data_IF_428176167292
#
_entry.id   IF_428176167292
#
_cell.length_a   1.000
_cell.length_b   1.000
_cell.length_c   1.000
_cell.angle_alpha   90.00
_cell.angle_beta   90.00
_cell.angle_gamma   90.00
#
_symmetry.space_group_name_H-M   'P 1'
#
loop_
_entity.id
_entity.type
_entity.pdbx_description
1 polymer ?
#
# COMPACT_ATOMS: atom_id res chain seq x y z
N UNK A 1 -28.94 18.17 4.32
CA UNK A 1 -28.60 17.07 3.32
C UNK A 1 -26.22 17.54 3.58
N UNK A 2 -25.66 16.34 2.96
CA UNK A 2 -24.10 17.16 2.85
C UNK A 2 -23.87 18.05 1.77
N UNK A 3 -22.70 18.87 2.04
CA UNK A 3 -22.13 19.65 1.36
C UNK A 3 -22.06 18.82 -0.45
N UNK A 4 -21.31 17.20 -0.44
CA UNK A 4 -21.20 17.03 -1.46
C UNK A 4 -22.58 16.30 -2.23
N UNK A 5 -23.96 16.50 -1.36
CA UNK A 5 -25.17 15.99 -1.80
C UNK A 5 -25.53 17.23 -2.36
N UNK A 6 -25.41 18.27 -1.83
CA UNK A 6 -25.87 19.46 -2.58
C UNK A 6 -25.22 19.88 -4.01
N UNK A 7 -23.82 19.89 -3.69
CA UNK A 7 -22.94 19.94 -5.45
C UNK A 7 -23.75 18.95 -6.17
N UNK A 8 -23.76 17.63 -6.05
CA UNK A 8 -23.87 17.02 -7.16
C UNK A 8 -25.41 16.89 -7.52
N UNK A 9 -26.29 17.26 -6.59
CA UNK A 9 -27.80 17.64 -6.95
C UNK A 9 -27.88 19.17 -7.95
N UNK A 10 -27.36 19.98 -7.84
CA UNK A 10 -26.72 21.20 -8.22
C UNK A 10 -26.52 21.00 -9.62
N UNK A 11 -25.34 20.23 -9.66
CA UNK A 11 -24.63 19.76 -11.05
C UNK A 11 -25.59 19.32 -12.38
N UNK A 12 -26.27 18.06 -11.94
CA UNK A 12 -26.94 17.04 -12.24
C UNK A 12 -28.33 18.05 -12.50
N UNK A 13 -28.55 19.05 -12.09
CA UNK A 13 -30.10 19.96 -12.38
C UNK A 13 -29.86 21.25 -13.46
N UNK A 14 -28.27 21.38 -13.19
CA UNK A 14 -27.83 22.57 -14.49
C UNK A 14 -27.12 22.03 -15.62
N UNK A 15 -26.63 20.27 -15.71
CA UNK A 15 -26.88 19.80 -16.68
C UNK A 15 -28.06 19.18 -17.81
N UNK A 16 -29.08 18.76 -16.79
CA UNK A 16 -30.10 18.49 -17.43
C UNK A 16 -31.28 19.73 -17.67
N UNK A 17 -30.79 20.95 -17.48
CA UNK A 17 -30.95 22.74 -17.97
C UNK A 17 -30.26 23.03 -19.31
N UNK A 18 -28.96 22.18 -20.04
CA UNK A 18 -28.48 22.32 -21.17
C UNK A 18 -27.49 23.19 -20.79
N UNK A 19 -27.07 23.68 -19.23
CA UNK A 19 -26.05 24.64 -18.97
C UNK A 19 -24.58 23.58 -19.17
N UNK A 20 -23.71 24.54 -20.06
CA UNK A 20 -22.24 23.77 -20.01
C UNK A 20 -21.41 24.08 -18.83
N UNK A 21 -20.46 22.72 -19.21
CA UNK A 21 -19.24 22.48 -17.66
C UNK A 21 -18.74 23.45 -17.16
N UNK A 22 -18.33 24.76 -18.18
CA UNK A 22 -17.31 25.81 -18.34
C UNK A 22 -18.60 26.53 -17.17
N UNK A 23 -19.93 27.22 -17.33
CA UNK A 23 -20.87 27.83 -16.82
C UNK A 23 -21.28 27.24 -15.31
N UNK A 24 -21.12 26.00 -15.06
CA UNK A 24 -21.70 25.28 -14.03
C UNK A 24 -20.06 25.35 -12.85
N UNK A 25 -18.93 25.40 -13.82
CA UNK A 25 -17.60 25.44 -13.01
C UNK A 25 -17.29 26.91 -12.37
N UNK A 26 -17.88 27.54 -13.63
CA UNK A 26 -17.93 29.66 -13.28
C UNK A 26 -18.97 29.86 -12.13
N UNK A 27 -20.12 29.43 -12.07
CA UNK A 27 -20.96 29.54 -11.01
C UNK A 27 -20.45 29.04 -9.51
N UNK A 28 -19.70 27.87 -9.47
CA UNK A 28 -19.59 27.11 -8.34
C UNK A 28 -18.42 27.30 -7.84
N UNK A 29 -17.67 28.29 -8.60
CA UNK A 29 -15.99 29.14 -8.24
C UNK A 29 -16.87 30.52 -7.60
N UNK A 30 -18.01 31.10 -8.07
CA UNK A 30 -18.00 32.23 -7.42
C UNK A 30 -18.77 32.33 -6.36
N UNK A 31 -19.73 30.95 -6.15
CA UNK A 31 -20.23 30.39 -4.85
C UNK A 31 -19.10 30.18 -3.68
N UNK A 32 -17.94 30.36 -3.93
CA UNK A 32 -16.89 30.23 -3.30
C UNK A 32 -16.33 28.36 -2.69
N UNK A 33 -16.91 27.59 -3.94
CA UNK A 33 -16.30 26.19 -3.42
C UNK A 33 -15.42 26.17 -4.07
N UNK A 34 -14.30 25.62 -3.71
CA UNK A 34 -12.85 24.66 -3.78
C UNK A 34 -12.65 24.73 -5.28
N UNK A 35 -11.54 24.98 -5.82
CA UNK A 35 -11.64 23.92 -7.38
C UNK A 35 -11.81 22.54 -7.47
N UNK A 36 -11.21 21.96 -6.04
CA UNK A 36 -11.13 20.79 -6.18
C UNK A 36 -12.73 20.03 -6.25
N UNK A 37 -13.62 20.93 -5.19
CA UNK A 37 -14.81 20.18 -5.01
C UNK A 37 -15.41 20.25 -6.57
N UNK A 38 -15.20 21.62 -7.17
CA UNK A 38 -16.16 21.81 -8.67
C UNK A 38 -15.44 20.94 -9.46
N UNK A 39 -14.12 20.69 -9.91
CA UNK A 39 -13.52 19.15 -10.44
C UNK A 39 -14.33 18.05 -10.16
N UNK A 40 -14.36 17.66 -8.72
CA UNK A 40 -14.96 16.07 -8.39
C UNK A 40 -16.45 16.34 -8.60
N UNK A 41 -17.24 17.21 -8.93
CA UNK A 41 -18.93 17.53 -8.88
C UNK A 41 -18.70 17.14 -10.46
N UNK A 42 -18.10 18.11 -11.35
CA UNK A 42 -18.03 17.67 -12.92
C UNK A 42 -17.96 16.21 -13.56
N UNK A 43 -16.43 15.79 -12.37
CA UNK A 43 -16.19 14.70 -13.10
C UNK A 43 -17.09 13.63 -12.58
N UNK A 44 -18.22 13.52 -11.92
CA UNK A 44 -18.86 12.44 -11.00
C UNK A 44 -20.28 12.40 -12.60
N UNK A 45 -20.27 13.00 -13.39
CA UNK A 45 -20.87 12.86 -14.42
C UNK A 45 -20.13 12.46 -15.77
N UNK A 46 -20.99 11.44 -16.78
CA UNK A 46 -20.33 11.08 -18.13
C UNK A 46 -20.48 12.70 -19.34
N UNK A 47 -19.47 11.98 -19.98
CA UNK A 47 -19.43 13.49 -21.31
C UNK A 47 -20.24 13.14 -22.33
N UNK A 48 -21.33 11.84 -22.01
CA UNK A 48 -21.91 11.78 -23.20
C UNK A 48 -23.09 12.51 -23.48
N UNK A 49 -23.81 13.20 -24.59
CA UNK A 49 -24.97 13.52 -24.44
C UNK A 49 -26.28 13.17 -24.28
N UNK A 50 -26.22 12.23 -23.27
CA UNK A 50 -27.61 11.75 -23.11
C UNK A 50 -28.29 12.29 -22.00
N UNK A 51 -29.54 12.11 -21.96
CA UNK A 51 -30.38 12.94 -20.94
C UNK A 51 -31.13 11.90 -20.64
N UNK A 52 -31.12 11.73 -18.72
CA UNK A 52 -30.49 12.87 -18.22
C UNK A 52 -29.17 12.65 -17.84
N UNK A 53 -28.64 13.19 -17.64
CA UNK A 53 -26.97 13.48 -17.23
C UNK A 53 -26.36 11.69 -16.31
N UNK A 54 -25.86 11.01 -17.13
CA UNK A 54 -25.19 9.37 -16.73
C UNK A 54 -24.47 9.76 -15.23
N UNK A 55 -24.34 9.14 -13.92
CA UNK A 55 -23.58 9.30 -13.33
C UNK A 55 -22.37 8.30 -13.61
N UNK A 56 -21.25 8.52 -13.28
CA UNK A 56 -19.98 8.11 -13.15
C UNK A 56 -20.03 7.07 -11.75
N UNK A 57 -19.06 6.21 -11.75
CA UNK A 57 -19.33 4.97 -10.65
C UNK A 57 -18.15 5.20 -9.71
N UNK A 58 -18.56 6.03 -8.43
CA UNK A 58 -17.80 6.32 -7.78
C UNK A 58 -16.77 5.62 -6.76
N UNK A 59 -15.50 5.74 -6.43
CA UNK A 59 -14.94 4.33 -5.68
C UNK A 59 -15.20 5.09 -4.21
N UNK A 60 -16.05 4.08 -4.20
CA UNK A 60 -16.41 4.04 -2.37
C UNK A 60 -15.61 3.03 -1.86
N UNK A 61 -14.73 3.94 -0.46
CA UNK A 61 -13.71 3.18 0.20
C UNK A 61 -14.92 2.19 1.02
N UNK A 62 -14.76 1.00 0.65
CA UNK A 62 -15.93 0.08 1.98
C UNK A 62 -14.67 -0.51 2.82
N UNK A 63 -15.52 -0.31 4.01
CA UNK A 63 -15.02 -0.59 5.21
C UNK A 63 -14.77 -2.28 5.24
N UNK A 64 -14.66 -2.98 5.07
CA UNK A 64 -14.52 -4.21 4.28
C UNK A 64 -13.78 -4.32 3.39
N UNK A 65 -13.38 -3.42 2.62
CA UNK A 65 -11.81 -3.65 1.93
C UNK A 65 -10.91 -3.02 2.14
N UNK A 66 -11.20 -1.93 3.40
CA UNK A 66 -10.18 -1.11 4.28
C UNK A 66 -9.38 -2.57 5.08
N UNK A 67 -10.56 -2.85 5.93
CA UNK A 67 -10.00 -4.15 6.77
C UNK A 67 -9.33 -5.33 5.77
N UNK A 68 -9.63 -5.93 4.50
CA UNK A 68 -9.33 -6.74 4.08
C UNK A 68 -7.71 -6.03 3.42
N UNK A 69 -7.18 -5.37 2.78
CA UNK A 69 -5.86 -4.34 3.10
C UNK A 69 -5.47 -4.62 4.04
N UNK A 70 -5.77 -3.83 4.94
CA UNK A 70 -5.42 -3.65 6.77
C UNK A 70 -4.22 -5.32 6.95
N UNK A 71 -5.40 -6.84 7.13
CA UNK A 71 -5.27 -7.49 7.49
C UNK A 71 -4.36 -7.99 6.39
N UNK A 72 -3.87 -7.77 5.03
CA UNK A 72 -3.04 -8.38 4.25
C UNK A 72 -1.64 -7.98 4.39
N UNK A 73 -1.53 -6.03 5.22
CA UNK A 73 -0.48 -5.54 5.13
C UNK A 73 0.15 -6.30 6.59
N UNK A 74 -0.81 -6.15 7.50
CA UNK A 74 -0.01 -6.69 8.62
C UNK A 74 0.68 -8.55 8.66
N UNK A 75 -0.19 -9.04 7.66
CA UNK A 75 0.03 -10.13 7.37
C UNK A 75 1.76 -10.13 6.63
N UNK A 76 2.01 -9.34 5.87
CA UNK A 76 2.84 -9.24 5.19
C UNK A 76 3.86 -8.70 5.96
N UNK A 77 3.82 -8.14 6.97
CA UNK A 77 5.12 -7.28 7.76
C UNK A 77 5.01 -8.06 8.96
N UNK A 78 4.29 -8.89 9.22
CA UNK A 78 4.48 -9.76 10.20
C UNK A 78 5.68 -10.99 9.47
N UNK A 79 5.06 -11.70 8.73
CA UNK A 79 5.84 -12.23 7.45
C UNK A 79 7.12 -11.92 7.26
N UNK A 80 7.14 -10.51 7.21
CA UNK A 80 8.62 -10.47 6.70
C UNK A 80 9.71 -9.84 8.00
N UNK A 81 9.32 -9.65 8.96
CA UNK A 81 10.07 -9.35 10.49
C UNK A 81 9.98 -10.21 11.18
N UNK A 82 9.47 -11.49 10.72
CA UNK A 82 9.89 -13.04 11.56
C UNK A 82 10.85 -13.83 10.57
N UNK A 83 10.74 -13.40 8.69
CA UNK A 83 11.89 -14.09 8.05
C UNK A 83 13.14 -13.18 8.59
N UNK A 84 13.16 -11.76 9.03
CA UNK A 84 14.29 -11.37 9.36
C UNK A 84 15.03 -11.63 10.67
N UNK A 85 13.85 -11.77 11.61
CA UNK A 85 14.29 -12.34 13.24
C UNK A 85 14.80 -13.66 13.02
N UNK A 86 14.36 -14.56 12.20
CA UNK A 86 14.58 -15.52 12.58
C UNK A 86 15.95 -16.02 11.71
N UNK A 87 15.92 -15.00 10.37
CA UNK A 87 17.78 -15.23 10.02
C UNK A 87 18.47 -14.05 10.98
N UNK A 88 18.20 -13.67 11.49
CA UNK A 88 19.22 -12.81 13.15
C UNK A 88 19.69 -14.41 13.81
N UNK A 89 18.85 -14.56 14.01
CA UNK A 89 19.11 -15.97 15.04
C UNK A 89 19.70 -17.00 14.02
N UNK A 90 19.58 -17.39 12.71
CA UNK A 90 20.56 -18.51 11.84
C UNK A 90 22.02 -17.78 12.13
N UNK A 91 21.53 -16.22 11.58
CA UNK A 91 23.43 -15.89 11.53
C UNK A 91 24.35 -15.77 12.68
N UNK A 92 23.60 -15.67 13.91
CA UNK A 92 24.08 -15.64 14.77
C UNK A 92 24.73 -16.75 15.40
N UNK A 93 23.66 -18.19 15.35
CA UNK A 93 24.13 -19.82 15.31
C UNK A 93 25.23 -20.06 14.49
N UNK A 94 25.53 -19.28 13.46
CA UNK A 94 26.40 -20.09 12.52
C UNK A 94 28.11 -19.24 12.21
N UNK A 95 27.82 -18.02 13.16
CA UNK A 95 28.81 -16.92 12.85
C UNK A 95 29.04 -16.71 13.76
N UNK A 96 28.78 -16.84 15.16
CA UNK A 96 29.09 -16.03 16.43
C UNK A 96 29.58 -17.33 17.25
N UNK A 97 31.13 -16.94 17.66
CA UNK A 97 31.82 -17.84 17.83
C UNK A 97 31.84 -17.95 19.83
N UNK A 98 30.72 -17.67 19.86
CA UNK A 98 30.03 -17.48 21.12
C UNK A 98 29.10 -18.56 21.65
N UNK A 99 28.76 -20.04 22.88
CA UNK A 99 28.25 -21.04 22.50
C UNK A 99 27.12 -19.80 23.51
N UNK A 100 25.68 -19.86 22.87
CA UNK A 100 24.62 -19.25 23.73
C UNK A 100 23.53 -20.12 23.52
N UNK A 101 23.37 -21.29 24.81
CA UNK A 101 22.68 -22.16 24.54
C UNK A 101 21.48 -22.61 24.42
N UNK A 102 20.34 -21.13 25.15
CA UNK A 102 18.96 -21.34 25.37
C UNK A 102 18.01 -20.03 25.25
N UNK A 103 18.45 -19.03 24.60
CA UNK A 103 18.08 -17.69 24.51
C UNK A 103 17.24 -17.73 22.70
N UNK A 104 17.75 -18.91 22.03
CA UNK A 104 18.13 -19.10 20.03
C UNK A 104 16.44 -19.77 20.35
N UNK A 105 16.68 -20.84 20.54
CA UNK A 105 16.07 -21.85 20.53
C UNK A 105 14.43 -21.44 20.85
N UNK A 106 13.63 -20.67 21.63
CA UNK A 106 12.55 -20.28 21.82
C UNK A 106 12.24 -19.10 20.87
N UNK A 107 13.09 -17.98 20.06
CA UNK A 107 12.32 -17.16 19.35
C UNK A 107 12.55 -17.96 17.91
N UNK A 108 13.04 -18.73 17.44
CA UNK A 108 13.51 -19.21 16.49
C UNK A 108 12.15 -20.02 16.34
N UNK A 109 11.45 -21.16 17.61
CA UNK A 109 10.33 -21.50 17.41
C UNK A 109 8.99 -20.61 17.02
N UNK A 110 9.09 -19.80 17.49
CA UNK A 110 7.89 -18.33 17.56
C UNK A 110 7.98 -17.76 16.13
N UNK A 111 9.53 -17.73 15.91
CA UNK A 111 9.45 -16.88 14.08
C UNK A 111 8.97 -17.94 13.20
N UNK A 112 9.15 -19.42 13.24
CA UNK A 112 8.86 -20.33 12.54
C UNK A 112 7.58 -20.53 12.77
N UNK A 113 6.76 -19.99 14.02
CA UNK A 113 4.94 -20.84 14.18
C UNK A 113 4.32 -19.08 13.46
N UNK A 114 4.96 -18.34 13.35
CA UNK A 114 4.48 -17.47 13.42
C UNK A 114 4.52 -16.99 11.61
N UNK A 115 5.49 -17.28 10.85
CA UNK A 115 5.68 -18.03 9.17
C UNK A 115 4.70 -18.71 8.73
N UNK A 116 5.00 -19.86 9.88
CA UNK A 116 3.41 -20.97 9.32
C UNK A 116 1.92 -20.30 9.37
N UNK A 117 1.77 -19.62 9.67
CA UNK A 117 0.44 -18.69 9.71
C UNK A 117 0.50 -17.57 9.31
N UNK A 118 0.89 -16.12 9.03
CA UNK A 118 1.19 -15.16 8.53
C UNK A 118 1.30 -15.03 7.13
N UNK A 119 2.23 -15.94 6.50
CA UNK A 119 2.78 -16.39 5.03
C UNK A 119 1.88 -16.45 4.30
N UNK A 120 0.88 -18.01 4.62
CA UNK A 120 -0.11 -18.30 3.90
C UNK A 120 -1.42 -17.93 4.03
N UNK A 121 -1.83 -17.05 4.55
CA UNK A 121 -2.31 -16.16 4.89
C UNK A 121 -2.36 -14.92 4.34
N UNK A 122 -1.00 -14.34 3.63
CA UNK A 122 -0.94 -13.42 2.68
C UNK A 122 -0.78 -13.64 1.61
N UNK A 123 -0.17 -14.73 1.01
CA UNK A 123 -0.52 -15.62 -0.33
C UNK A 123 -2.13 -16.00 -0.52
N UNK A 124 -2.50 -16.26 0.31
CA UNK A 124 -3.91 -16.74 -0.37
C UNK A 124 -4.68 -15.14 -0.37
N UNK A 125 -4.92 -14.40 0.57
CA UNK A 125 -5.07 -12.83 0.49
C UNK A 125 -4.35 -12.01 -0.98
N UNK A 126 -3.10 -12.16 -0.99
CA UNK A 126 -2.73 -11.81 -2.68
C UNK A 126 -3.74 -12.12 -4.00
N UNK A 127 -3.47 -13.92 -3.72
CA UNK A 127 -4.34 -14.49 -4.77
C UNK A 127 -5.25 -14.14 -4.84
N UNK A 128 -6.31 -14.32 -3.45
CA UNK A 128 -7.70 -13.54 -3.69
C UNK A 128 -8.26 -12.07 -4.47
N UNK A 129 -6.94 -11.29 -4.11
CA UNK A 129 -6.94 -10.08 -4.91
C UNK A 129 -6.79 -10.20 -6.95
N UNK A 130 -5.49 -11.06 -7.20
CA UNK A 130 -5.33 -10.99 -8.11
C UNK A 130 -6.50 -11.82 -9.22
N UNK A 131 -7.54 -12.71 -8.55
CA UNK A 131 -8.17 -13.49 -8.75
C UNK A 131 -9.75 -12.17 -9.38
N UNK A 132 -9.89 -11.54 -8.29
CA UNK A 132 -10.67 -10.10 -8.42
C UNK A 132 -9.96 -9.10 -9.32
N UNK A 133 -9.30 -8.72 -9.77
CA UNK A 133 -8.52 -8.18 -10.72
C UNK A 133 -8.80 -8.47 -12.07
N UNK A 134 -8.50 -10.14 -12.28
CA UNK A 134 -9.05 -10.92 -13.53
C UNK A 134 -10.23 -11.23 -13.85
N UNK A 135 -11.28 -10.52 -12.90
CA UNK A 135 -12.86 -10.84 -13.57
C UNK A 135 -13.42 -9.36 -13.51
N UNK A 136 -12.46 -8.46 -13.29
CA UNK A 136 -13.44 -7.31 -13.06
C UNK A 136 -12.43 -5.70 -13.07
N UNK A 137 -12.26 -5.21 -14.30
CA UNK A 137 -11.13 -4.59 -14.68
C UNK A 137 -11.38 -3.30 -13.89
N UNK A 138 -12.74 -2.82 -13.76
CA UNK A 138 -13.02 -1.19 -12.82
C UNK A 138 -12.82 -1.26 -11.62
N UNK A 139 -12.38 -2.57 -10.56
CA UNK A 139 -11.65 -2.50 -9.27
C UNK A 139 -10.70 -1.80 -9.41
N UNK A 140 -9.84 -1.38 -10.72
CA UNK A 140 -8.55 -1.17 -10.09
C UNK A 140 -8.61 0.20 -9.90
N UNK A 141 -8.99 0.87 -9.74
CA UNK A 141 -9.56 2.24 -8.82
C UNK A 141 -9.33 2.13 -7.14
N UNK A 142 -9.05 1.05 -6.79
CA UNK A 142 -9.33 1.02 -5.17
C UNK A 142 -7.82 1.71 -4.53
N UNK A 143 -8.74 3.32 -3.95
CA UNK A 143 -7.47 4.05 -3.30
C UNK A 143 -6.65 2.81 -2.55
N UNK A 144 -7.57 2.26 -1.51
CA UNK A 144 -6.63 1.39 -0.47
C UNK A 144 -5.90 0.73 -0.88
N UNK A 145 -5.52 -0.23 -2.32
CA UNK A 145 -4.57 -0.62 -3.00
C UNK A 145 -3.68 0.11 -3.35
N UNK A 146 -3.52 1.51 -3.71
CA UNK A 146 -2.39 2.59 -4.03
C UNK A 146 -1.78 2.85 -2.29
N UNK A 147 -2.76 3.13 -1.36
CA UNK A 147 -2.72 3.19 -0.02
C UNK A 147 -1.63 1.96 0.32
N UNK A 148 -1.65 1.04 0.38
CA UNK A 148 -1.46 -0.35 0.61
C UNK A 148 -0.07 -0.65 0.49
N UNK A 149 0.10 -0.06 -1.26
CA UNK A 149 1.50 -0.40 -1.48
C UNK A 149 2.21 0.89 -1.48
N UNK A 150 1.81 2.19 -1.27
CA UNK A 150 2.91 3.24 -1.01
C UNK A 150 3.05 2.64 0.81
N UNK A 151 2.21 2.12 1.96
CA UNK A 151 2.62 2.09 3.05
C UNK A 151 3.81 0.77 2.89
N UNK A 152 3.86 -0.04 1.81
CA UNK A 152 5.00 -1.11 1.98
C UNK A 152 6.07 -0.50 1.80
N UNK A 153 5.87 0.38 0.01
CA UNK A 153 7.32 0.91 0.04
C UNK A 153 7.79 2.00 1.12
N UNK A 154 7.06 2.32 1.71
CA UNK A 154 7.54 3.72 2.92
C UNK A 154 8.53 3.08 4.00
N UNK A 155 7.65 1.58 4.20
CA UNK A 155 8.06 1.15 5.22
C UNK A 155 9.51 0.29 4.83
N UNK A 156 9.16 -0.10 3.88
CA UNK A 156 10.67 -0.98 2.96
C UNK A 156 11.86 0.13 2.62
N UNK A 157 11.67 1.27 2.47
CA UNK A 157 12.47 2.42 2.39
C UNK A 157 12.81 2.80 3.75
N UNK A 158 11.81 3.23 4.85
CA UNK A 158 12.60 2.76 6.32
C UNK A 158 13.48 1.97 6.61
N UNK A 159 13.14 0.87 6.46
CA UNK A 159 13.91 -0.34 7.05
C UNK A 159 15.36 0.12 6.02
N UNK A 160 15.33 -0.28 4.58
CA UNK A 160 16.60 0.15 3.86
C UNK A 160 17.56 1.08 4.11
N UNK A 161 16.99 2.68 4.74
CA UNK A 161 17.86 3.73 5.38
C UNK A 161 18.16 3.06 6.83
N UNK A 162 17.20 2.61 7.47
CA UNK A 162 17.77 2.08 8.95
C UNK A 162 19.25 0.97 8.95
N UNK A 163 18.80 0.73 8.51
CA UNK A 163 20.07 -0.86 7.37
C UNK A 163 21.65 0.09 7.20
N UNK A 164 21.21 1.30 6.55
CA UNK A 164 22.13 1.85 5.62
C UNK A 164 23.21 2.71 7.31
N UNK A 165 22.04 2.79 7.75
CA UNK A 165 22.62 3.84 9.32
C UNK A 165 23.04 2.92 10.26
N UNK A 166 22.81 1.68 10.17
CA UNK A 166 23.63 0.92 11.33
C UNK A 166 25.12 0.50 10.92
N UNK A 167 24.80 0.69 9.07
CA UNK A 167 26.25 -0.26 8.17
C UNK A 167 27.34 1.09 8.53
N UNK A 168 26.45 2.24 8.23
CA UNK A 168 27.46 3.48 8.68
C UNK A 168 28.08 3.48 9.97
N UNK A 169 27.18 3.44 10.61
CA UNK A 169 27.80 3.32 12.26
C UNK A 169 28.45 2.56 12.88
N UNK A 170 28.48 1.33 12.09
CA UNK A 170 29.66 0.01 12.13
C UNK A 170 30.92 0.13 11.93
N UNK A 171 30.89 0.77 10.77
CA UNK A 171 32.07 1.44 9.88
C UNK A 171 33.14 2.46 10.46
N UNK A 172 32.08 3.16 11.12
CA UNK A 172 32.64 4.63 11.86
C UNK A 172 33.04 3.77 13.30
N UNK A 173 32.54 2.99 13.72
CA UNK A 173 33.11 2.65 15.23
C UNK A 173 34.28 1.43 15.06
N UNK A 174 35.16 1.10 13.93
CA UNK A 174 35.65 0.26 13.52
C UNK A 174 35.23 -1.18 13.90
N UNK A 175 34.04 -1.56 14.34
CA UNK A 175 33.66 -2.69 14.34
C UNK A 175 32.81 -3.67 13.95
N UNK A 176 33.30 -3.89 11.95
CA UNK A 176 32.64 -4.49 11.22
C UNK A 176 32.78 -6.03 11.48
N UNK A 177 31.93 -6.71 11.74
CA UNK A 177 31.96 -8.19 11.87
C UNK A 177 30.93 -8.71 10.86
N UNK A 178 31.49 -9.78 10.57
CA UNK A 178 30.70 -10.70 9.58
C UNK A 178 29.31 -11.02 9.82
N UNK A 179 29.15 -11.29 11.50
CA UNK A 179 27.74 -11.59 11.65
C UNK A 179 26.97 -10.23 11.20
N UNK A 180 27.61 -9.39 11.83
CA UNK A 180 26.75 -7.68 11.08
C UNK A 180 26.42 -8.12 9.47
N UNK A 181 27.45 -7.81 8.99
CA UNK A 181 27.33 -7.97 7.60
C UNK A 181 26.43 -8.86 6.62
N UNK A 182 26.22 -9.81 7.39
CA UNK A 182 25.24 -10.52 7.02
C UNK A 182 23.78 -10.81 7.37
N UNK A 183 23.72 -10.07 8.23
CA UNK A 183 22.56 -9.22 9.34
C UNK A 183 21.89 -8.17 7.92
N UNK A 184 22.82 -7.03 7.68
CA UNK A 184 22.52 -6.24 6.81
C UNK A 184 21.93 -6.53 5.11
N UNK A 185 22.88 -8.13 5.43
CA UNK A 185 22.78 -8.39 3.62
C UNK A 185 21.29 -8.94 3.63
N UNK A 186 20.68 -9.55 5.01
CA UNK A 186 19.47 -10.04 4.74
C UNK A 186 18.30 -9.01 5.06
N UNK A 187 18.32 -8.08 5.96
CA UNK A 187 17.57 -6.52 5.89
C UNK A 187 17.70 -6.10 4.80
N UNK A 188 18.68 -5.95 3.43
CA UNK A 188 18.63 -5.45 2.62
C UNK A 188 17.62 -6.33 1.55
N UNK A 189 17.98 -7.46 1.71
CA UNK A 189 17.64 -8.34 0.42
C UNK A 189 16.08 -8.48 0.92
N UNK A 190 15.67 -8.83 2.07
CA UNK A 190 14.03 -8.37 2.17
C UNK A 190 13.61 -7.25 1.87
N UNK A 191 14.35 -6.43 2.67
CA UNK A 191 13.30 -4.85 2.36
C UNK A 191 13.17 -4.64 0.36
N UNK A 192 14.57 -5.40 -0.36
CA UNK A 192 14.15 -5.07 -1.39
C UNK A 192 13.19 -6.01 -2.55
N UNK A 193 13.19 -7.12 -1.84
CA UNK A 193 12.16 -7.95 -2.37
C UNK A 193 10.60 -7.32 -1.92
N UNK A 194 10.34 -6.98 -1.16
CA UNK A 194 9.00 -6.57 -1.06
C UNK A 194 8.77 -4.99 -1.84
N UNK A 195 10.07 -4.13 -2.00
CA UNK A 195 10.12 -2.94 -2.78
C UNK A 195 10.07 -3.11 -3.99
N UNK A 196 10.96 -4.25 -4.43
CA UNK A 196 10.78 -4.52 -5.73
C UNK A 196 9.56 -5.31 -6.43
N UNK A 197 8.99 -5.87 -5.69
CA UNK A 197 7.54 -6.47 -5.70
C UNK A 197 6.55 -5.71 -5.47
N UNK A 198 6.55 -4.50 -5.13
CA UNK A 198 5.36 -3.41 -5.15
C UNK A 198 5.37 -2.47 -5.98
N UNK A 199 6.83 -1.68 -6.41
CA UNK A 199 7.11 -1.00 -7.38
C UNK A 199 6.71 -1.70 -8.83
N UNK A 200 7.41 -2.82 -9.13
CA UNK A 200 6.50 -3.37 -10.87
C UNK A 200 5.18 -3.51 -10.17
N UNK A 201 4.09 -3.56 -9.56
CA UNK A 201 3.03 -3.47 -9.30
C UNK A 201 2.42 -2.10 -9.68
N UNK A 202 3.25 -0.87 -9.07
CA UNK A 202 2.65 0.34 -9.81
C UNK A 202 3.06 0.78 -10.42
N UNK A 203 4.46 0.26 -11.14
CA UNK A 203 4.33 0.50 -12.78
C UNK A 203 3.61 0.29 -13.76
N UNK A 204 2.90 -0.62 -13.35
CA UNK A 204 2.20 -1.73 -14.35
C UNK A 204 0.53 -0.86 -13.67
N UNK A 205 0.16 -0.08 -13.14
CA UNK A 205 -1.16 0.54 -12.54
C UNK A 205 -1.06 1.84 -13.18
N UNK A 206 0.39 3.02 -13.41
CA UNK A 206 0.63 3.18 -14.13
C UNK A 206 0.70 3.81 -15.57
N UNK A 207 0.93 2.80 -16.42
CA UNK A 207 0.94 2.71 -17.87
C UNK A 207 -0.09 2.27 -18.11
N UNK A 208 -1.03 1.89 -17.39
CA UNK A 208 -2.70 1.39 -17.96
C UNK A 208 -3.58 2.39 -17.66
N UNK A 209 -3.33 4.09 -17.75
CA UNK A 209 -3.90 5.26 -17.78
C UNK A 209 -3.78 5.74 -19.36
#
# INVERSE_FOLDING_TARGET
MKPTEQLAQFTREALISGQSRDEIATALREAGWADSEVRDALSAWSDTDHIPPVPRPRPYVSAREAFFYALMFVALSMTAWHIVDLGFDLIKRWLSDTPRPYVSSRSMRWSIAALMVFFPLFLLMQRAEDRKLARDPSHKRSIVRKWFGYCALFFSSLALLGDLLGAIYSLLSGELTLEFIAQLLLVAAVAGTVFGYFQGAMKEAEDGH
#
